data_IF_146935774945
#
_entry.id   IF_146935774945
#
_cell.length_a   1.000
_cell.length_b   1.000
_cell.length_c   1.000
_cell.angle_alpha   90.00
_cell.angle_beta   90.00
_cell.angle_gamma   90.00
#
_symmetry.space_group_name_H-M   'P 1'
#
loop_
_entity.id
_entity.type
_entity.pdbx_description
1 polymer ?
#
# COMPACT_ATOMS: atom_id res chain seq x y z
N UNK A 1 15.96 -14.83 15.18
CA UNK A 1 14.43 -14.53 16.32
C UNK A 1 13.81 -12.90 16.71
N UNK A 2 14.11 -12.20 15.84
CA UNK A 2 14.13 -10.64 16.27
C UNK A 2 13.07 -10.40 14.84
N UNK A 3 13.55 -10.80 13.65
CA UNK A 3 12.65 -10.00 12.18
C UNK A 3 10.87 -10.52 12.25
N UNK A 4 10.64 -11.38 12.94
CA UNK A 4 9.43 -11.59 13.33
C UNK A 4 8.67 -11.02 14.23
N UNK A 5 8.84 -9.88 14.77
CA UNK A 5 8.28 -9.44 16.00
C UNK A 5 7.71 -8.06 15.77
N UNK A 6 6.06 -8.29 15.95
CA UNK A 6 5.44 -7.09 15.50
C UNK A 6 5.59 -5.88 15.49
N UNK A 7 6.69 -6.01 16.54
CA UNK A 7 7.28 -4.26 17.06
C UNK A 7 8.12 -3.40 15.72
N UNK A 8 8.77 -4.55 14.79
CA UNK A 8 9.86 -4.14 13.95
C UNK A 8 9.26 -4.37 12.48
N UNK A 9 8.22 -5.26 12.35
CA UNK A 9 7.26 -5.54 11.09
C UNK A 9 5.78 -5.67 11.75
N UNK A 10 4.96 -4.97 11.27
CA UNK A 10 3.39 -4.83 11.33
C UNK A 10 2.91 -6.22 10.74
N UNK A 11 1.73 -6.83 11.54
CA UNK A 11 1.61 -8.43 11.50
C UNK A 11 0.66 -7.77 9.74
N UNK A 12 0.33 -7.18 9.09
CA UNK A 12 -0.75 -6.86 8.59
C UNK A 12 0.62 -6.55 6.85
N UNK A 13 1.56 -5.93 6.74
CA UNK A 13 2.69 -5.74 6.28
C UNK A 13 3.53 -7.28 6.32
N UNK A 14 3.46 -8.07 7.07
CA UNK A 14 4.03 -8.86 7.42
C UNK A 14 3.43 -10.53 6.87
N UNK A 15 2.63 -10.22 6.93
CA UNK A 15 1.05 -11.23 6.58
C UNK A 15 0.51 -11.47 5.26
N UNK A 16 0.67 -10.17 4.47
CA UNK A 16 0.18 -9.74 3.31
C UNK A 16 0.64 -9.99 2.64
N UNK A 17 -0.09 -10.64 1.13
CA UNK A 17 -0.16 -11.56 0.43
C UNK A 17 -0.25 -10.88 -1.07
N UNK A 18 -0.86 -9.93 -1.16
CA UNK A 18 -1.28 -8.98 -2.34
C UNK A 18 -1.34 -7.87 -2.00
N UNK A 19 -0.10 -6.90 -2.47
CA UNK A 19 0.33 -5.55 -2.12
C UNK A 19 0.02 -4.53 -3.28
N UNK A 20 -0.65 -3.81 -2.86
CA UNK A 20 -0.83 -2.53 -3.82
C UNK A 20 0.25 -1.05 -3.72
N UNK A 21 0.86 -1.21 -4.67
CA UNK A 21 1.57 0.25 -4.49
C UNK A 21 0.90 1.37 -5.17
N UNK A 22 0.48 2.31 -4.65
CA UNK A 22 -0.30 3.37 -5.49
C UNK A 22 0.28 4.90 -5.03
N UNK A 23 0.47 5.19 -6.46
CA UNK A 23 1.44 6.37 -6.91
C UNK A 23 0.84 7.37 -7.83
N UNK A 24 1.45 8.46 -7.69
CA UNK A 24 0.67 9.53 -8.81
C UNK A 24 1.44 9.41 -10.37
N UNK A 25 3.01 9.56 -10.46
CA UNK A 25 3.14 9.45 -11.34
C UNK A 25 4.53 8.49 -11.58
N UNK A 26 4.85 8.19 -13.06
CA UNK A 26 6.05 6.96 -13.15
C UNK A 26 7.17 7.21 -12.74
N UNK A 27 7.94 7.18 -11.71
CA UNK A 27 9.16 7.56 -11.19
C UNK A 27 9.23 7.52 -9.12
N UNK A 28 7.88 7.91 -9.45
CA UNK A 28 7.51 7.70 -7.69
C UNK A 28 7.96 6.30 -6.85
N UNK A 29 7.83 5.23 -7.78
CA UNK A 29 7.66 4.20 -7.26
C UNK A 29 9.04 3.72 -6.83
N UNK A 30 10.00 3.95 -8.01
CA UNK A 30 11.55 3.83 -7.55
C UNK A 30 12.33 4.90 -6.66
N UNK A 31 11.70 6.10 -6.89
CA UNK A 31 12.29 7.34 -5.93
C UNK A 31 12.16 7.11 -4.40
N UNK A 32 10.79 6.57 -3.73
CA UNK A 32 10.49 6.91 -2.77
C UNK A 32 9.91 5.89 -2.23
N UNK A 33 9.67 4.85 -2.80
CA UNK A 33 8.85 3.48 -2.11
C UNK A 33 10.14 2.64 -2.14
N UNK A 34 11.27 2.22 -3.03
CA UNK A 34 12.42 1.50 -3.05
C UNK A 34 12.58 0.44 -1.78
N UNK A 35 12.89 0.94 -0.18
CA UNK A 35 13.26 0.62 0.33
C UNK A 35 11.69 -0.26 1.23
N UNK A 36 10.87 0.33 0.89
CA UNK A 36 9.58 -0.46 1.58
C UNK A 36 9.58 -1.75 0.03
N UNK A 37 9.49 -1.42 -1.16
CA UNK A 37 9.04 -2.63 -2.11
C UNK A 37 10.02 -3.88 -2.14
N UNK A 38 11.31 -3.74 -1.46
CA UNK A 38 12.53 -3.63 -1.42
C UNK A 38 12.19 -5.09 0.19
N UNK A 39 11.92 -4.48 1.00
CA UNK A 39 11.99 -5.39 2.38
C UNK A 39 11.20 -6.51 1.78
N UNK A 40 9.81 -6.28 0.96
CA UNK A 40 8.78 -7.50 1.00
C UNK A 40 9.84 -8.56 -0.34
N UNK A 41 11.16 -8.18 -1.22
CA UNK A 41 11.36 -9.43 -2.27
C UNK A 41 11.93 -10.27 -1.78
N UNK A 42 11.95 -10.83 -0.51
CA UNK A 42 12.63 -11.93 0.01
C UNK A 42 11.73 -13.18 -0.18
N UNK A 43 9.84 -13.02 -0.21
CA UNK A 43 9.02 -13.91 -0.53
C UNK A 43 8.71 -13.61 -1.85
N UNK A 44 8.56 -14.62 -2.65
CA UNK A 44 8.09 -14.88 -4.30
C UNK A 44 6.67 -15.23 -4.20
N UNK A 45 6.53 -15.24 -3.27
CA UNK A 45 4.68 -15.94 -2.75
C UNK A 45 3.95 -15.21 -2.77
N UNK A 46 4.57 -13.42 -2.66
CA UNK A 46 3.72 -11.80 -2.37
C UNK A 46 3.60 -11.53 -3.67
N UNK A 47 2.65 -11.61 -3.98
CA UNK A 47 1.96 -10.74 -5.09
C UNK A 47 2.12 -9.55 -5.38
N UNK A 48 2.59 -8.71 -6.11
CA UNK A 48 2.58 -7.12 -6.11
C UNK A 48 1.94 -6.22 -7.47
N UNK A 49 1.53 -5.24 -6.73
CA UNK A 49 0.77 -4.23 -8.26
C UNK A 49 1.67 -3.15 -7.64
N UNK A 50 1.34 -2.81 -8.74
CA UNK A 50 1.90 -0.76 -9.48
C UNK A 50 0.47 -0.30 -10.37
N UNK A 51 0.05 0.63 -9.11
CA UNK A 51 -1.17 1.58 -9.42
C UNK A 51 -0.83 2.94 -10.03
N UNK A 52 -0.22 3.12 -10.88
CA UNK A 52 0.40 4.82 -11.51
C UNK A 52 -0.96 5.47 -12.12
N UNK A 53 -1.32 6.38 -10.94
CA UNK A 53 -2.58 7.41 -11.46
C UNK A 53 -2.50 8.16 -12.43
N UNK A 54 -1.65 8.60 -13.38
CA UNK A 54 -1.11 9.49 -14.38
C UNK A 54 0.02 9.15 -14.72
N UNK A 55 0.01 9.46 -16.65
CA UNK A 55 1.31 8.80 -17.03
C UNK A 55 2.42 10.21 -17.29
N UNK A 56 2.25 11.73 -16.31
CA UNK A 56 3.14 12.10 -16.06
C UNK A 56 3.73 12.71 -17.27
N UNK A 57 2.48 13.04 -17.53
CA UNK A 57 2.79 14.00 -19.05
C UNK A 57 2.71 15.44 -19.10
N UNK A 58 3.04 15.56 -17.66
CA UNK A 58 3.31 17.73 -17.56
C UNK A 58 3.90 18.04 -18.50
N UNK A 59 5.11 17.62 -18.94
CA UNK A 59 6.51 17.56 -19.94
C UNK A 59 6.18 17.30 -21.31
N UNK A 60 5.21 16.60 -21.32
CA UNK A 60 5.06 15.30 -22.81
C UNK A 60 6.04 14.39 -22.95
N UNK A 61 6.72 14.13 -22.09
CA UNK A 61 7.07 12.80 -21.59
C UNK A 61 6.40 11.65 -21.28
N UNK A 62 5.28 11.42 -21.74
CA UNK A 62 4.08 10.70 -20.59
C UNK A 62 4.51 8.88 -21.79
N UNK A 63 4.67 9.15 -22.76
CA UNK A 63 4.96 7.88 -23.70
C UNK A 63 6.16 7.46 -23.20
N UNK A 64 7.01 7.78 -23.07
CA UNK A 64 8.32 7.40 -22.29
C UNK A 64 8.50 6.80 -21.49
N UNK A 65 7.79 7.67 -20.38
CA UNK A 65 7.79 7.47 -18.66
C UNK A 65 6.83 6.44 -18.75
N UNK A 66 5.60 6.05 -19.64
CA UNK A 66 4.95 5.00 -19.44
C UNK A 66 6.04 3.33 -20.06
N UNK A 67 6.78 3.71 -20.59
CA UNK A 67 7.58 2.34 -21.05
C UNK A 67 8.66 2.12 -19.99
N UNK A 68 8.95 3.10 -19.49
CA UNK A 68 10.02 3.38 -18.49
C UNK A 68 9.39 2.50 -16.98
N UNK A 69 8.43 2.78 -16.47
CA UNK A 69 7.70 2.13 -15.59
C UNK A 69 7.46 1.04 -15.73
N UNK A 70 6.98 -0.04 -17.22
CA UNK A 70 7.09 -1.10 -17.25
C UNK A 70 8.58 -2.12 -17.42
N UNK A 71 9.65 -1.32 -17.68
CA UNK A 71 11.13 -1.62 -17.09
C UNK A 71 11.05 -1.61 -15.27
N UNK A 72 10.59 -0.54 -14.86
CA UNK A 72 10.43 -0.67 -13.41
C UNK A 72 9.91 -1.43 -12.48
N UNK A 73 8.94 -1.80 -13.37
CA UNK A 73 7.75 -3.24 -12.56
C UNK A 73 8.56 -4.60 -12.95
N UNK A 74 9.23 -4.75 -14.01
CA UNK A 74 9.95 -6.03 -13.93
C UNK A 74 11.27 -6.03 -13.38
N UNK A 75 12.00 -4.72 -12.97
CA UNK A 75 13.16 -4.60 -11.86
C UNK A 75 12.45 -5.26 -10.77
N UNK A 76 11.29 -4.63 -10.09
CA UNK A 76 10.61 -4.63 -8.67
C UNK A 76 9.65 -5.97 -8.33
N UNK A 77 9.87 -6.87 -9.72
CA UNK A 77 9.01 -7.84 -9.47
C UNK A 77 7.66 -8.06 -9.49
N UNK A 78 6.98 -6.88 -10.06
CA UNK A 78 5.65 -7.07 -10.42
C UNK A 78 5.19 -7.13 -11.85
N UNK A 79 4.56 -8.42 -12.11
CA UNK A 79 3.64 -8.61 -13.18
C UNK A 79 3.25 -8.05 -14.32
N UNK A 80 3.34 -8.01 -15.06
CA UNK A 80 2.75 -6.89 -16.37
C UNK A 80 1.81 -6.67 -16.41
N UNK A 81 0.50 -7.73 -16.06
CA UNK A 81 -0.99 -7.66 -15.51
C UNK A 81 -0.96 -6.87 -14.41
N UNK A 82 0.03 -6.57 -13.62
CA UNK A 82 -0.70 -6.00 -12.40
C UNK A 82 0.01 -5.06 -12.50
N UNK A 83 0.63 -4.56 -13.46
CA UNK A 83 1.59 -3.02 -13.33
C UNK A 83 0.78 -1.82 -14.49
N UNK A 84 0.11 -0.99 -14.26
CA UNK A 84 -1.24 -0.12 -14.70
C UNK A 84 -0.47 1.10 -14.82
N UNK A 85 -0.43 1.87 -15.91
CA UNK A 85 -0.27 3.32 -15.54
C UNK A 85 -1.98 4.05 -16.48
N UNK A 86 -2.46 4.53 -15.78
CA UNK A 86 -3.58 5.41 -16.23
C UNK A 86 -3.32 6.50 -16.63
N UNK A 87 -4.91 6.14 -17.60
CA UNK A 87 -5.26 7.70 -18.62
C UNK A 87 -6.26 8.30 -18.10
N UNK A 88 -6.30 9.17 -17.06
CA UNK A 88 -8.45 9.55 -17.03
C UNK A 88 -7.77 11.21 -17.03
N UNK A 89 -8.94 11.75 -17.57
CA UNK A 89 -8.58 13.23 -18.20
C UNK A 89 -8.64 14.02 -16.83
N UNK A 90 -9.50 13.85 -15.69
CA UNK A 90 -9.25 14.57 -14.20
C UNK A 90 -7.90 14.00 -13.63
N UNK A 91 -7.18 13.27 -13.71
CA UNK A 91 -6.16 12.59 -13.09
C UNK A 91 -4.67 12.80 -14.20
N UNK A 92 -4.82 14.00 -14.65
CA UNK A 92 -3.56 14.55 -15.50
C UNK A 92 -2.87 15.51 -14.88
N UNK A 93 -1.49 15.30 -15.27
CA UNK A 93 -0.27 15.86 -14.20
C UNK A 93 -0.23 17.14 -14.18
N UNK A 94 -0.49 18.05 -13.11
CA UNK A 94 0.00 19.23 -13.05
C UNK A 94 0.06 19.37 -11.84
N UNK A 95 1.36 20.73 -11.54
CA UNK A 95 1.65 20.46 -9.95
C UNK A 95 0.64 21.78 -9.32
N UNK A 96 0.02 22.60 -9.97
CA UNK A 96 -0.61 22.96 -9.34
C UNK A 96 -2.39 22.89 -9.75
N UNK A 97 -2.44 21.31 -10.05
CA UNK A 97 -4.04 21.14 -9.87
C UNK A 97 -4.36 19.98 -9.03
N UNK A 98 -5.07 20.18 -8.24
CA UNK A 98 -5.84 19.34 -7.38
C UNK A 98 -6.69 18.15 -8.08
N UNK A 99 -6.32 16.61 -8.26
CA UNK A 99 -7.23 15.67 -8.34
C UNK A 99 -8.49 15.20 -7.56
N UNK A 100 -9.40 15.10 -8.16
CA UNK A 100 -10.46 14.48 -7.34
C UNK A 100 -10.65 13.46 -6.56
N UNK A 101 -10.98 13.13 -5.40
CA UNK A 101 -10.96 12.12 -4.45
C UNK A 101 -11.35 11.29 -4.84
N UNK A 102 -13.00 11.13 -5.23
CA UNK A 102 -14.18 10.48 -5.81
C UNK A 102 -13.62 9.29 -6.90
N UNK A 103 -12.80 10.26 -7.76
CA UNK A 103 -11.98 9.74 -8.91
C UNK A 103 -11.08 8.63 -8.45
N UNK A 104 -10.23 9.28 -7.97
CA UNK A 104 -8.90 8.09 -7.50
C UNK A 104 -9.77 7.54 -6.73
N UNK A 105 -10.61 7.29 -5.63
CA UNK A 105 -11.15 6.21 -5.04
C UNK A 105 -12.08 5.24 -5.76
N UNK A 106 -12.64 5.90 -6.97
CA UNK A 106 -13.20 4.81 -7.95
C UNK A 106 -12.34 4.16 -8.37
N UNK A 107 -11.21 4.53 -9.34
CA UNK A 107 -9.87 4.04 -9.66
C UNK A 107 -9.42 2.94 -8.86
N UNK A 108 -9.10 3.81 -7.33
CA UNK A 108 -8.42 2.38 -6.41
C UNK A 108 -9.21 1.13 -6.06
N UNK A 109 -10.62 1.50 -5.79
CA UNK A 109 -11.30 0.31 -5.62
C UNK A 109 -11.83 -1.15 -6.48
N UNK A 110 -11.73 -0.26 -7.79
CA UNK A 110 -11.38 -1.42 -8.87
C UNK A 110 -10.04 -2.02 -8.93
N UNK A 111 -9.09 -1.99 -9.04
CA UNK A 111 -7.73 -2.27 -9.01
C UNK A 111 -7.97 -3.29 -7.63
N UNK A 112 -8.26 -2.64 -6.34
CA UNK A 112 -8.20 -3.55 -5.07
C UNK A 112 -9.30 -4.79 -5.34
N UNK A 113 -9.95 -4.37 -5.76
CA UNK A 113 -11.27 -5.60 -5.94
C UNK A 113 -10.59 -6.58 -6.89
N UNK A 114 -9.95 -5.93 -8.12
CA UNK A 114 -9.90 -6.85 -9.56
C UNK A 114 -8.80 -7.56 -8.79
N UNK A 115 -7.66 -7.13 -8.11
CA UNK A 115 -6.42 -7.62 -7.67
C UNK A 115 -6.36 -8.57 -6.28
N UNK A 116 -7.69 -8.26 -5.56
CA UNK A 116 -7.51 -8.93 -4.32
C UNK A 116 -6.57 -8.48 -3.36
N UNK A 117 -6.21 -7.15 -3.28
CA UNK A 117 -5.56 -6.52 -2.40
C UNK A 117 -5.76 -6.60 -1.33
N UNK A 118 -4.71 -7.26 -0.54
CA UNK A 118 -4.93 -7.43 1.06
C UNK A 118 -4.20 -6.07 2.15
N UNK A 119 -2.89 -5.06 1.09
CA UNK A 119 -2.66 -4.06 1.49
C UNK A 119 -2.33 -2.93 0.47
N UNK A 120 -2.23 -1.86 0.91
CA UNK A 120 -2.17 -0.37 0.25
C UNK A 120 -1.16 -0.02 1.20
N UNK A 121 -0.42 0.80 0.07
CA UNK A 121 1.08 1.67 0.79
C UNK A 121 0.87 3.08 -0.51
N UNK A 122 1.25 3.68 -0.08
CA UNK A 122 0.96 5.44 -0.72
C UNK A 122 1.52 6.47 -0.11
N UNK A 123 1.49 7.47 -0.52
CA UNK A 123 1.81 8.89 0.43
C UNK A 123 1.12 8.74 1.61
N UNK A 124 1.68 9.53 2.63
CA UNK A 124 1.17 10.58 3.63
C UNK A 124 0.51 11.78 3.26
N UNK A 125 -0.01 12.97 3.91
CA UNK A 125 -0.72 13.99 3.62
C UNK A 125 0.09 14.85 3.36
N UNK A 126 1.71 14.20 3.58
CA UNK A 126 2.62 15.87 2.99
C UNK A 126 2.83 15.75 1.80
N UNK A 127 2.60 14.51 1.29
CA UNK A 127 3.09 14.14 -0.60
C UNK A 127 4.30 14.30 -0.23
N UNK A 128 5.05 13.69 0.37
CA UNK A 128 6.96 13.82 0.23
C UNK A 128 7.33 14.82 0.18
N UNK A 129 7.20 16.19 -1.09
CA UNK A 129 7.64 17.32 -1.57
C UNK A 129 6.66 18.00 -1.32
N UNK A 130 5.62 17.86 -0.65
CA UNK A 130 4.45 18.97 -1.15
C UNK A 130 3.41 18.91 -2.15
N UNK A 131 3.86 18.14 -2.70
CA UNK A 131 3.57 17.56 -4.46
C UNK A 131 2.18 18.14 -4.17
N UNK A 132 0.91 18.34 -4.83
CA UNK A 132 -0.46 18.63 -5.03
C UNK A 132 -1.21 16.99 -5.08
N UNK A 133 -0.86 16.33 -6.66
CA UNK A 133 -0.68 15.07 -6.70
C UNK A 133 -0.81 14.21 -5.78
N UNK A 134 0.20 14.18 -5.23
CA UNK A 134 0.38 13.18 -3.91
C UNK A 134 -0.67 13.32 -3.00
N UNK A 135 -0.32 14.32 -2.54
CA UNK A 135 -1.35 14.93 -1.47
C UNK A 135 -3.14 14.32 -1.99
N UNK A 136 -3.29 14.76 -3.40
CA UNK A 136 -4.75 14.34 -3.79
C UNK A 136 -4.78 12.56 -3.65
N UNK A 137 -3.76 11.33 -4.33
CA UNK A 137 -3.58 10.38 -3.59
C UNK A 137 -3.95 10.05 -2.66
N UNK A 138 -3.12 10.63 -1.97
CA UNK A 138 -3.57 10.54 0.01
C UNK A 138 -4.83 10.36 0.50
N UNK A 139 -5.68 11.97 -0.14
CA UNK A 139 -6.96 12.00 -0.12
C UNK A 139 -7.91 11.37 -0.36
N UNK A 140 -7.60 10.70 -1.60
CA UNK A 140 -8.22 9.16 -2.55
C UNK A 140 -8.11 8.25 -1.65
N UNK A 141 -7.13 7.43 -1.40
CA UNK A 141 -6.59 6.70 -0.68
C UNK A 141 -7.48 6.55 0.79
N UNK A 142 -7.81 7.54 1.54
CA UNK A 142 -8.54 7.80 2.97
C UNK A 142 -10.07 7.95 2.70
N UNK A 143 -10.75 8.70 1.66
CA UNK A 143 -12.04 8.30 1.12
C UNK A 143 -11.92 7.19 1.08
N UNK A 144 -11.24 6.03 0.65
CA UNK A 144 -11.64 4.66 -0.15
C UNK A 144 -11.97 4.23 1.42
N UNK A 145 -11.07 3.86 2.48
CA UNK A 145 -10.93 3.79 3.70
C UNK A 145 -11.87 3.78 4.17
N UNK A 146 -12.66 5.08 4.17
CA UNK A 146 -13.70 5.79 4.84
C UNK A 146 -15.22 5.07 4.62
N UNK A 147 -15.01 4.99 2.88
CA UNK A 147 -16.64 4.50 2.69
C UNK A 147 -16.24 3.07 2.26
N UNK A 148 -15.85 2.36 2.17
CA UNK A 148 -15.23 1.43 2.46
C UNK A 148 -15.28 0.01 3.22
N UNK A 149 -16.30 -1.02 4.29
CA UNK A 149 -16.48 -1.17 5.44
C UNK A 149 -15.05 -2.44 5.69
N UNK A 150 -15.19 -2.89 3.92
CA UNK A 150 -14.21 -4.07 3.69
C UNK A 150 -13.36 -3.68 3.34
N UNK A 151 -12.01 -2.87 3.44
CA UNK A 151 -11.05 -2.23 2.91
C UNK A 151 -9.48 -3.13 3.69
N UNK A 152 -8.86 -3.32 2.68
CA UNK A 152 -7.29 -3.31 3.20
C UNK A 152 -7.26 -2.32 4.46
N UNK A 153 -5.46 -2.64 4.76
CA UNK A 153 -4.92 -1.75 5.81
C UNK A 153 -4.01 -1.09 4.29
N UNK A 154 -3.88 0.04 4.95
CA UNK A 154 -3.34 1.20 4.35
C UNK A 154 -2.29 1.58 4.73
N UNK A 155 -1.21 1.85 4.24
CA UNK A 155 -0.15 2.31 5.08
C UNK A 155 0.38 3.69 3.97
N UNK A 156 1.28 4.04 4.69
CA UNK A 156 2.34 5.62 3.65
C UNK A 156 3.37 5.94 4.37
N UNK A 157 4.63 6.32 3.12
CA UNK A 157 5.47 6.49 3.41
C UNK A 157 5.51 8.10 4.16
N UNK A 158 6.36 8.06 5.46
CA UNK A 158 6.24 9.73 5.98
C UNK A 158 6.46 10.39 5.52
N UNK A 159 6.17 11.84 4.79
CA UNK A 159 7.12 12.60 4.94
C UNK A 159 8.05 13.17 5.85
N UNK A 160 9.25 13.53 5.96
CA UNK A 160 10.33 14.19 6.17
C UNK A 160 10.40 15.49 6.58
N UNK A 161 10.63 16.26 7.42
CA UNK A 161 11.09 17.65 7.51
C UNK A 161 12.44 18.35 6.66
N UNK A 162 12.36 19.26 5.67
CA UNK A 162 13.60 19.43 4.78
C UNK A 162 15.02 19.20 5.25
N UNK A 163 15.22 19.63 6.51
CA UNK A 163 16.44 19.37 7.24
C UNK A 163 16.88 17.66 6.88
N UNK A 164 16.10 16.44 7.27
CA UNK A 164 15.98 15.71 7.32
C UNK A 164 16.51 14.92 6.03
N UNK A 165 16.08 15.85 5.03
CA UNK A 165 16.17 15.07 3.58
C UNK A 165 17.77 15.13 2.65
N UNK A 166 17.99 16.22 3.61
CA UNK A 166 19.52 16.86 2.93
C UNK A 166 20.63 16.63 3.95
N UNK A 167 20.53 16.61 5.46
CA UNK A 167 21.57 16.11 6.14
C UNK A 167 22.61 15.16 6.20
N UNK A 168 21.95 14.30 4.84
CA UNK A 168 22.71 13.32 4.11
C UNK A 168 23.28 12.29 5.65
N UNK A 169 24.30 11.34 5.55
CA UNK A 169 24.29 10.31 6.40
C UNK A 169 24.09 11.31 7.99
N UNK A 170 23.92 12.77 8.44
CA UNK A 170 23.76 12.66 9.86
C UNK A 170 22.40 12.42 10.31
N UNK A 171 21.34 12.50 8.77
CA UNK A 171 19.86 11.58 9.09
C UNK A 171 20.17 10.43 9.68
N UNK A 172 21.19 9.73 9.74
CA UNK A 172 21.32 7.95 10.32
C UNK A 172 21.28 8.04 11.82
N UNK A 173 21.27 9.11 12.34
CA UNK A 173 21.08 9.52 14.35
C UNK A 173 19.53 8.98 14.42
N UNK A 174 19.01 10.49 13.49
CA UNK A 174 17.30 10.26 13.85
C UNK A 174 16.69 9.07 13.77
N UNK A 175 17.59 8.83 12.76
CA UNK A 175 16.36 7.17 12.15
C UNK A 175 16.35 6.04 12.83
N UNK A 176 18.18 6.08 13.53
CA UNK A 176 18.31 4.73 13.59
C UNK A 176 18.03 4.62 15.29
N UNK A 177 17.90 5.59 15.75
CA UNK A 177 17.44 5.74 17.33
C UNK A 177 16.15 5.04 17.93
N UNK A 178 15.34 5.74 17.20
CA UNK A 178 13.63 4.66 16.94
C UNK A 178 13.80 3.34 16.85
N UNK A 179 14.01 3.12 15.74
CA UNK A 179 14.62 1.82 15.61
C UNK A 179 15.65 0.69 16.34
N UNK A 180 17.01 1.08 16.80
CA UNK A 180 17.70 0.73 17.76
C UNK A 180 16.74 0.40 19.21
N UNK A 181 15.47 1.26 19.58
CA UNK A 181 15.20 0.85 20.67
C UNK A 181 14.41 0.43 20.80
N UNK A 182 13.29 0.01 20.04
CA UNK A 182 12.55 -1.29 19.48
C UNK A 182 12.87 -2.38 19.48
N UNK A 183 14.20 -2.86 18.67
CA UNK A 183 14.74 -3.94 18.76
C UNK A 183 15.48 -4.19 20.09
N UNK A 184 15.95 -3.00 21.08
CA UNK A 184 16.43 -3.76 21.91
C UNK A 184 15.26 -3.94 23.45
N UNK A 185 13.87 -3.28 22.97
CA UNK A 185 12.66 -3.76 23.84
C UNK A 185 12.11 -5.06 23.31
N UNK A 186 12.64 -5.16 21.77
CA UNK A 186 12.64 -6.51 21.33
C UNK A 186 12.90 -7.72 21.87
N UNK A 187 14.48 -7.60 22.15
CA UNK A 187 15.33 -8.63 23.05
C UNK A 187 15.30 -8.87 24.22
N UNK A 188 14.63 -7.55 25.04
CA UNK A 188 14.50 -7.66 26.55
C UNK A 188 12.88 -7.70 26.70
N UNK A 189 11.93 -7.72 25.72
CA UNK A 189 10.96 -8.03 26.70
C UNK A 189 9.84 -9.00 25.23
N UNK A 190 8.68 -9.67 25.98
CA UNK A 190 7.85 -10.74 25.23
C UNK A 190 7.28 -9.13 24.45
N UNK A 191 6.39 -9.95 23.27
CA UNK A 191 5.99 -9.03 22.22
C UNK A 191 4.33 -8.94 23.31
N UNK A 192 3.78 -7.10 23.45
CA UNK A 192 2.82 -7.13 23.65
C UNK A 192 1.66 -8.23 23.31
N UNK A 193 0.59 -8.74 24.13
CA UNK A 193 -0.73 -9.67 23.47
C UNK A 193 -1.20 -8.71 22.47
N UNK A 194 -1.66 -9.34 21.42
CA UNK A 194 -2.46 -8.85 20.33
C UNK A 194 -3.70 -8.66 20.62
N UNK A 195 -3.78 -7.19 21.07
CA UNK A 195 -4.86 -6.26 21.18
C UNK A 195 -4.59 -5.16 20.59
N UNK A 196 -5.13 -5.44 19.28
CA UNK A 196 -5.66 -4.50 18.42
C UNK A 196 -4.76 -4.08 17.29
N UNK A 197 -4.79 -4.27 16.08
CA UNK A 197 -4.08 -3.71 14.83
C UNK A 197 -4.95 -2.22 14.88
N UNK A 198 -4.05 -1.04 15.32
CA UNK A 198 -4.32 0.63 15.18
C UNK A 198 -4.32 0.75 13.77
N UNK A 199 -5.24 1.30 12.96
CA UNK A 199 -5.46 1.84 12.02
C UNK A 199 -4.87 3.00 12.30
N UNK A 200 -3.82 3.85 11.73
CA UNK A 200 -2.81 5.09 11.77
C UNK A 200 -3.55 5.91 10.88
N UNK A 201 -5.06 5.77 9.93
CA UNK A 201 -5.45 6.35 9.48
C UNK A 201 -6.71 6.91 9.92
N UNK A 202 -7.15 5.86 10.48
CA UNK A 202 -9.02 6.31 11.12
C UNK A 202 -8.64 6.82 12.81
N UNK A 203 -7.68 6.40 13.03
CA UNK A 203 -7.41 6.16 14.62
C UNK A 203 -8.69 5.27 15.44
N UNK A 204 -8.52 4.37 15.05
CA UNK A 204 -9.75 3.37 15.56
C UNK A 204 -9.30 1.65 15.25
N UNK A 205 -9.23 1.09 16.43
CA UNK A 205 -8.92 -0.26 16.36
C UNK A 205 -9.68 -0.72 15.08
N UNK A 206 -8.66 -1.79 14.26
CA UNK A 206 -9.06 -2.81 13.53
C UNK A 206 -9.72 -3.93 13.77
N UNK A 207 -10.58 -4.18 13.88
CA UNK A 207 -11.36 -5.49 14.59
C UNK A 207 -11.18 -6.66 13.54
N UNK A 208 -10.56 -7.34 13.83
CA UNK A 208 -9.95 -8.66 13.15
C UNK A 208 -11.45 -9.35 13.00
N UNK A 209 -11.92 -9.75 11.64
CA UNK A 209 -12.90 -10.61 11.84
C UNK A 209 -12.12 -11.58 11.82
N UNK A 210 -12.38 -12.59 12.67
CA UNK A 210 -11.71 -13.85 12.67
C UNK A 210 -12.59 -15.18 11.42
N UNK A 211 -11.77 -15.60 10.66
CA UNK A 211 -12.15 -16.34 9.85
C UNK A 211 -12.44 -17.55 10.50
N UNK A 212 -13.25 -17.80 11.45
CA UNK A 212 -13.62 -19.06 11.84
C UNK A 212 -13.59 -20.48 10.74
N UNK A 213 -12.97 -21.48 11.08
CA UNK A 213 -12.72 -22.35 9.97
C UNK A 213 -13.63 -23.54 10.17
N UNK A 214 -14.72 -22.94 11.86
CA UNK A 214 -15.42 -23.72 12.09
C UNK A 214 -16.97 -23.85 11.55
N UNK A 215 -17.51 -22.66 10.71
CA UNK A 215 -18.75 -22.81 9.65
C UNK A 215 -18.86 -23.32 8.81
N UNK A 216 -17.85 -24.62 8.27
CA UNK A 216 -17.98 -25.32 7.18
C UNK A 216 -18.07 -26.43 7.43
N UNK A 217 -18.59 -26.93 8.35
CA UNK A 217 -19.05 -28.13 8.77
C UNK A 217 -21.22 -28.48 9.39
N UNK A 218 -21.52 -27.25 8.62
CA UNK A 218 -23.09 -27.41 9.06
C UNK A 218 -24.01 -26.99 7.67
N UNK A 219 -23.41 -27.58 6.65
CA UNK A 219 -24.60 -27.86 5.53
C UNK A 219 -25.17 -29.10 5.42
N UNK A 220 -26.95 -28.78 5.64
CA UNK A 220 -27.45 -30.07 5.60
C UNK A 220 -27.41 -30.81 4.07
N UNK A 221 -27.04 -31.81 4.17
CA UNK A 221 -27.25 -32.59 2.76
C UNK A 221 -28.44 -32.54 2.71
N UNK A 222 -28.80 -31.85 1.29
CA UNK A 222 -30.30 -31.72 0.66
C UNK A 222 -30.77 -32.73 -0.05
N UNK A 223 -30.76 -34.02 0.41
CA UNK A 223 -31.15 -34.74 -0.71
C UNK A 223 -32.82 -34.71 -1.61
N UNK A 224 -32.77 -34.78 -2.80
CA UNK A 224 -34.08 -35.21 -3.38
C UNK A 224 -33.85 -35.18 -4.72
N UNK A 225 -33.99 -35.37 -6.04
CA UNK A 225 -34.85 -36.29 -6.34
C UNK A 225 -35.16 -35.96 -7.63
N UNK A 226 -34.72 -36.73 -8.93
CA UNK A 226 -34.68 -36.35 -10.29
C UNK A 226 -35.90 -37.64 -10.55
N UNK A 227 -37.23 -37.01 -11.17
CA UNK A 227 -38.51 -37.41 -11.80
C UNK A 227 -37.89 -38.08 -13.03
N UNK A 228 -38.49 -39.22 -13.38
CA UNK A 228 -38.39 -39.81 -14.85
C UNK A 228 -39.73 -39.31 -15.87
N UNK A 229 -38.93 -39.40 -17.11
CA UNK A 229 -39.51 -39.49 -18.33
C UNK A 229 -39.24 -38.11 -19.36
#
# INVERSE_FOLDING_TARGET
MVAGDPRLLPLAIRDARSVLLVVAHPDDECLFFGPSILNMWGDRSVGRALLVLSSGDYDGLGEVRRKEVKGSCDTLGVSTDRCVVLEHRDLQDDPKKWWNEAVVEGMLKRYVDSWHIDLIITFDEGGISGHINHKAVNAGVRKYISENEHHPPAYAVQTKILPRKYSSLIDLIPTSIPFSLRILEALLFPPPSSQGEYCSYCRRPLRRQGFDREQLEQLPAHQSRVPPA
#
